data_IF_291793740319
#
_entry.id   IF_291793740319
#
_cell.length_a   1.000
_cell.length_b   1.000
_cell.length_c   1.000
_cell.angle_alpha   90.00
_cell.angle_beta   90.00
_cell.angle_gamma   90.00
#
_symmetry.space_group_name_H-M   'P 1'
#
loop_
_entity.id
_entity.type
_entity.pdbx_description
1 polymer ?
#
# COMPACT_ATOMS: atom_id res chain seq x y z
N UNK A 1 -53.96 -3.36 -39.70
CA UNK A 1 -52.73 -4.07 -39.15
C UNK A 1 -51.72 -3.02 -39.02
N UNK A 2 -51.38 -2.19 -38.54
CA UNK A 2 -50.54 -0.97 -38.29
C UNK A 2 -49.43 -1.49 -37.73
N UNK A 3 -48.41 -1.50 -38.61
CA UNK A 3 -46.98 -1.86 -37.50
C UNK A 3 -46.75 -0.78 -36.68
N UNK A 4 -46.74 -1.69 -35.31
CA UNK A 4 -46.14 -0.73 -34.16
C UNK A 4 -44.70 0.23 -34.54
N UNK A 5 -44.53 1.30 -33.47
CA UNK A 5 -43.66 1.80 -33.55
C UNK A 5 -42.59 1.22 -32.61
N UNK A 6 -41.43 0.99 -33.38
CA UNK A 6 -40.12 0.26 -32.52
C UNK A 6 -39.32 1.62 -31.65
N UNK A 7 -39.41 1.97 -31.42
CA UNK A 7 -38.69 3.12 -30.40
C UNK A 7 -37.44 2.72 -30.16
N UNK A 8 -36.22 3.52 -30.32
CA UNK A 8 -34.85 3.12 -30.66
C UNK A 8 -34.68 2.94 -29.43
N UNK A 9 -34.47 1.55 -28.59
CA UNK A 9 -32.99 1.53 -27.59
C UNK A 9 -32.03 2.26 -27.22
N UNK A 10 -32.07 3.72 -26.53
CA UNK A 10 -30.86 4.56 -26.50
C UNK A 10 -30.19 3.80 -25.48
N UNK A 11 -29.10 3.13 -26.34
CA UNK A 11 -27.85 2.49 -26.02
C UNK A 11 -27.07 3.79 -24.89
N UNK A 12 -27.88 4.14 -23.83
CA UNK A 12 -27.27 4.95 -22.99
C UNK A 12 -26.31 4.67 -22.02
N UNK A 13 -25.23 5.02 -22.13
CA UNK A 13 -24.15 5.47 -21.02
C UNK A 13 -22.73 4.70 -20.79
N UNK A 14 -22.34 4.18 -22.07
CA UNK A 14 -20.88 3.30 -22.36
C UNK A 14 -19.81 4.25 -21.74
N UNK A 15 -19.98 5.94 -21.82
CA UNK A 15 -18.47 6.32 -22.17
C UNK A 15 -18.72 7.22 -20.72
N UNK A 16 -19.09 7.67 -19.47
CA UNK A 16 -19.11 8.06 -18.31
C UNK A 16 -18.43 6.50 -17.61
N UNK A 17 -18.82 5.59 -18.01
CA UNK A 17 -18.42 3.90 -17.17
C UNK A 17 -16.71 3.94 -17.19
N UNK A 18 -16.53 4.26 -18.54
CA UNK A 18 -15.51 4.28 -18.60
C UNK A 18 -14.14 5.10 -18.34
N UNK A 19 -14.99 6.60 -18.54
CA UNK A 19 -13.95 7.55 -17.91
C UNK A 19 -14.09 7.26 -16.50
N UNK A 20 -14.86 6.48 -15.30
CA UNK A 20 -14.76 6.66 -14.07
C UNK A 20 -13.76 5.69 -13.95
N UNK A 21 -13.81 4.08 -14.88
CA UNK A 21 -13.03 3.09 -14.50
C UNK A 21 -11.88 3.40 -14.73
N UNK A 22 -11.08 4.50 -15.65
CA UNK A 22 -9.69 5.26 -16.04
C UNK A 22 -9.51 5.54 -15.02
N UNK A 23 -9.96 6.34 -13.85
CA UNK A 23 -9.91 6.95 -13.06
C UNK A 23 -9.52 5.87 -11.55
N UNK A 24 -10.50 4.84 -11.11
CA UNK A 24 -10.87 4.26 -10.41
C UNK A 24 -10.13 3.33 -10.26
N UNK A 25 -9.41 2.16 -11.48
CA UNK A 25 -8.63 1.64 -11.78
C UNK A 25 -7.33 1.33 -11.26
N UNK A 26 -6.56 2.44 -11.62
CA UNK A 26 -5.27 2.77 -10.99
C UNK A 26 -5.02 2.98 -9.63
N UNK A 27 -6.26 3.67 -9.02
CA UNK A 27 -6.38 4.42 -7.79
C UNK A 27 -6.73 2.84 -6.74
N UNK A 28 -8.01 1.94 -7.07
CA UNK A 28 -7.86 0.59 -6.54
C UNK A 28 -6.62 -0.37 -6.22
N UNK A 29 -5.75 -0.26 -7.58
CA UNK A 29 -4.65 -0.71 -8.02
C UNK A 29 -3.00 -0.30 -6.44
N UNK A 30 -3.16 0.91 -6.89
CA UNK A 30 -2.19 1.84 -6.06
C UNK A 30 -2.34 1.13 -4.52
N UNK A 31 -3.72 1.14 -4.25
CA UNK A 31 -4.62 1.10 -2.02
C UNK A 31 -4.28 -0.58 -2.34
N UNK A 32 -4.58 -1.36 -3.01
CA UNK A 32 -3.98 -2.89 -2.77
C UNK A 32 -2.73 -3.25 -3.02
N UNK A 33 -1.71 -2.59 -3.70
CA UNK A 33 -0.22 -2.52 -3.43
C UNK A 33 0.29 -2.15 -2.36
N UNK A 34 -0.14 -0.70 -1.88
CA UNK A 34 0.07 -0.25 -0.59
C UNK A 34 -0.34 -1.39 0.42
N UNK A 35 -1.24 -1.95 0.55
CA UNK A 35 -2.11 -2.63 1.54
C UNK A 35 -1.33 -4.16 2.17
N UNK A 36 -0.67 -4.34 0.23
CA UNK A 36 -0.02 -5.58 0.68
C UNK A 36 1.69 -5.22 0.97
N UNK A 37 2.12 -4.19 0.68
CA UNK A 37 3.22 -3.68 1.46
C UNK A 37 3.09 -3.32 2.68
N UNK A 38 2.17 -2.68 2.98
CA UNK A 38 2.54 -2.94 4.60
C UNK A 38 2.06 -4.13 5.29
N UNK A 39 1.20 -5.00 4.85
CA UNK A 39 1.00 -6.42 5.25
C UNK A 39 2.55 -7.08 5.09
N UNK A 40 3.50 -7.33 3.93
CA UNK A 40 4.51 -7.62 3.63
C UNK A 40 5.87 -6.68 4.99
N UNK A 41 5.54 -5.55 5.02
CA UNK A 41 6.86 -4.61 6.04
C UNK A 41 6.13 -5.52 7.30
N UNK A 42 4.94 -4.92 8.21
CA UNK A 42 4.32 -6.00 9.41
C UNK A 42 4.65 -7.57 9.38
N UNK A 43 4.59 -8.46 8.83
CA UNK A 43 4.72 -9.85 8.62
C UNK A 43 5.75 -9.62 8.92
N UNK A 44 7.09 -9.30 8.59
CA UNK A 44 8.53 -9.32 8.75
C UNK A 44 9.01 -8.86 10.53
N UNK A 45 8.08 -7.74 10.77
CA UNK A 45 8.47 -7.85 12.37
C UNK A 45 7.62 -8.15 13.21
N UNK A 46 6.66 -8.79 12.80
CA UNK A 46 5.27 -9.18 12.98
C UNK A 46 4.57 -8.76 13.72
N UNK A 47 4.29 -7.49 13.29
CA UNK A 47 3.47 -6.61 13.92
C UNK A 47 2.14 -7.18 13.54
N UNK A 48 0.97 -6.88 14.75
CA UNK A 48 -0.75 -7.52 14.85
C UNK A 48 -1.30 -6.81 13.14
N UNK A 49 -1.53 -7.32 12.34
CA UNK A 49 -2.49 -6.95 11.06
C UNK A 49 -3.18 -5.59 11.76
N UNK A 50 -4.19 -5.95 12.84
CA UNK A 50 -4.78 -5.20 13.58
C UNK A 50 -4.37 -3.31 13.80
N UNK A 51 -2.91 -3.49 13.64
CA UNK A 51 -2.32 -2.01 14.01
C UNK A 51 -1.70 -1.41 12.89
N UNK A 52 -2.62 -2.04 11.51
CA UNK A 52 -1.87 -1.48 10.63
C UNK A 52 -3.20 -0.41 10.26
N UNK A 53 -2.74 0.93 9.90
CA UNK A 53 -3.60 2.15 9.44
C UNK A 53 -2.98 2.42 7.89
N UNK A 54 -3.84 2.39 6.84
CA UNK A 54 -3.23 3.09 5.57
C UNK A 54 -3.87 4.09 5.55
N UNK A 55 -3.12 5.47 5.07
CA UNK A 55 -3.84 6.51 4.95
C UNK A 55 -3.64 6.83 3.50
N UNK A 56 -4.71 6.85 2.85
CA UNK A 56 -4.24 7.15 1.31
C UNK A 56 -3.73 8.34 0.63
N UNK A 57 -3.62 9.44 1.53
CA UNK A 57 -3.29 10.64 1.28
C UNK A 57 -1.67 10.52 2.03
N UNK A 58 -0.92 10.02 2.53
CA UNK A 58 0.40 10.13 2.74
C UNK A 58 1.18 9.18 2.09
N UNK A 59 0.39 7.70 1.73
CA UNK A 59 0.98 6.23 0.84
C UNK A 59 0.95 7.32 -0.15
N UNK A 60 0.14 7.71 -0.99
CA UNK A 60 0.39 8.75 -1.88
C UNK A 60 1.43 9.14 -2.85
N UNK A 61 1.56 10.56 -1.49
CA UNK A 61 2.72 11.73 -1.61
C UNK A 61 4.26 11.11 -1.15
N UNK A 62 4.06 10.01 0.09
CA UNK A 62 5.59 9.51 0.65
C UNK A 62 6.09 8.64 0.00
N UNK A 63 5.29 7.28 -0.86
CA UNK A 63 5.75 6.25 -1.32
C UNK A 63 5.57 6.51 -3.22
N UNK A 64 6.86 6.87 -3.48
CA UNK A 64 7.18 6.77 -4.98
C UNK A 64 7.23 5.47 -5.72
N UNK A 65 6.95 4.74 -5.02
CA UNK A 65 6.88 3.22 -5.78
C UNK A 65 5.27 3.06 -5.75
N UNK A 66 4.51 3.50 -4.98
CA UNK A 66 3.23 3.79 -5.18
C UNK A 66 2.38 4.24 -6.50
N UNK A 67 3.36 5.65 -6.49
CA UNK A 67 3.25 6.66 -7.80
C UNK A 67 3.22 5.81 -9.14
N UNK A 68 4.47 5.08 -9.06
CA UNK A 68 5.09 4.50 -10.44
C UNK A 68 4.12 3.59 -10.49
N UNK A 69 3.11 2.48 -9.64
CA UNK A 69 2.29 1.70 -10.02
C UNK A 69 1.47 2.04 -10.41
N UNK A 70 1.03 3.20 -9.68
CA UNK A 70 -0.48 3.85 -10.34
C UNK A 70 -0.30 4.64 -11.52
N UNK A 71 1.15 4.87 -11.84
CA UNK A 71 1.30 5.50 -13.46
C UNK A 71 1.08 4.40 -14.16
N UNK A 72 1.81 3.49 -13.81
CA UNK A 72 1.70 2.29 -14.97
C UNK A 72 0.44 1.66 -15.37
N UNK A 73 -0.29 1.37 -14.37
CA UNK A 73 -2.01 0.97 -14.17
C UNK A 73 -2.45 2.27 -15.39
N UNK A 74 -2.15 3.67 -15.34
CA UNK A 74 -3.33 4.30 -15.49
C UNK A 74 -2.20 4.30 -17.91
N UNK A 75 -1.49 4.40 -18.19
CA UNK A 75 -0.87 4.10 -19.13
C UNK A 75 -1.10 2.82 -19.62
N UNK A 76 -1.09 1.75 -18.98
CA UNK A 76 -1.89 0.40 -19.75
C UNK A 76 -3.39 0.48 -20.07
N UNK A 77 -3.88 1.24 -18.83
CA UNK A 77 -5.56 1.14 -19.10
C UNK A 77 -5.99 2.52 -20.67
N UNK A 78 -4.94 3.59 -20.18
CA UNK A 78 -4.89 4.43 -21.58
C UNK A 78 -4.91 3.82 -23.07
N UNK A 79 -3.78 3.06 -23.08
CA UNK A 79 -3.42 2.30 -24.22
C UNK A 79 -4.26 1.16 -24.66
N UNK A 80 -5.05 0.49 -23.73
CA UNK A 80 -5.96 -0.52 -23.58
C UNK A 80 -6.70 0.07 -24.26
N UNK A 81 -7.64 0.93 -23.67
CA UNK A 81 -9.16 1.85 -24.60
C UNK A 81 -8.73 2.32 -25.38
N UNK A 82 -7.87 2.84 -26.18
CA UNK A 82 -6.53 3.33 -27.37
C UNK A 82 -6.78 2.59 -28.72
N UNK A 83 -6.64 0.94 -28.01
CA UNK A 83 -6.03 0.22 -28.99
C UNK A 83 -7.21 -0.74 -29.44
N UNK A 84 -7.82 -1.42 -28.58
CA UNK A 84 -8.53 -2.69 -27.90
C UNK A 84 -9.58 -2.00 -28.00
N UNK A 85 -10.80 -2.69 -28.98
CA UNK A 85 -12.41 -1.80 -29.33
C UNK A 85 -13.25 -2.51 -28.49
N UNK A 86 -13.01 -3.33 -27.43
CA UNK A 86 -14.11 -3.82 -26.86
C UNK A 86 -13.76 -4.16 -25.51
N UNK A 87 -14.19 -3.21 -24.42
CA UNK A 87 -14.49 -3.50 -23.05
C UNK A 87 -14.75 -4.89 -22.12
N UNK A 88 -15.50 -5.96 -23.37
CA UNK A 88 -16.25 -6.76 -22.72
C UNK A 88 -15.01 -8.13 -23.09
N UNK A 89 -14.00 -7.95 -23.47
CA UNK A 89 -13.17 -9.02 -24.10
C UNK A 89 -12.55 -9.90 -22.68
N UNK A 90 -12.39 -11.01 -22.78
CA UNK A 90 -12.10 -11.97 -22.04
C UNK A 90 -10.55 -11.63 -21.38
N UNK A 91 -10.08 -10.78 -22.56
CA UNK A 91 -8.74 -10.47 -22.55
C UNK A 91 -8.40 -9.40 -21.49
N UNK A 92 -9.45 -8.42 -21.99
CA UNK A 92 -9.41 -7.09 -20.46
C UNK A 92 -9.78 -8.32 -18.90
N UNK A 93 -10.47 -8.68 -18.94
CA UNK A 93 -10.79 -9.74 -17.48
C UNK A 93 -8.94 -10.27 -17.38
N UNK A 94 -8.36 -10.93 -18.24
CA UNK A 94 -7.45 -11.16 -17.65
C UNK A 94 -6.24 -10.49 -17.67
N UNK A 95 -6.17 -9.58 -18.21
CA UNK A 95 -5.53 -8.36 -17.80
C UNK A 95 -5.22 -7.46 -16.16
N UNK A 96 -6.53 -7.27 -15.99
CA UNK A 96 -6.94 -6.92 -14.70
C UNK A 96 -6.37 -7.89 -13.76
N UNK A 97 -6.86 -9.02 -13.75
CA UNK A 97 -6.57 -10.25 -13.13
C UNK A 97 -4.91 -10.13 -12.73
N UNK A 98 -4.23 -10.16 -13.64
CA UNK A 98 -2.80 -9.91 -13.74
C UNK A 98 -2.21 -8.81 -12.94
N UNK A 99 -2.92 -7.37 -13.15
CA UNK A 99 -2.67 -6.13 -12.71
C UNK A 99 -2.80 -6.26 -10.86
N UNK A 100 -4.03 -7.16 -10.50
CA UNK A 100 -4.27 -7.47 -9.30
C UNK A 100 -3.42 -8.37 -8.50
N UNK A 101 -3.14 -9.61 -9.22
CA UNK A 101 -1.63 -10.38 -8.93
C UNK A 101 -0.72 -9.88 -8.63
N UNK A 102 0.22 -9.02 -9.95
CA UNK A 102 1.39 -8.39 -9.45
C UNK A 102 1.01 -7.74 -8.44
N UNK A 103 0.25 -6.76 -8.46
CA UNK A 103 0.00 -5.77 -7.28
C UNK A 103 0.06 -6.73 -5.76
N UNK A 104 -0.65 -7.32 -5.89
CA UNK A 104 -0.19 -8.24 -4.43
C UNK A 104 1.07 -8.77 -4.25
N UNK A 105 1.84 -9.89 -4.92
CA UNK A 105 2.97 -10.40 -4.91
C UNK A 105 4.18 -9.21 -5.10
N UNK A 106 3.82 -8.10 -5.53
CA UNK A 106 4.80 -7.21 -5.59
C UNK A 106 4.85 -6.56 -4.04
N UNK A 107 3.82 -6.01 -4.15
CA UNK A 107 3.59 -5.35 -2.43
C UNK A 107 4.01 -5.78 -1.53
N UNK A 108 3.84 -7.38 -1.29
CA UNK A 108 4.38 -8.25 -0.27
C UNK A 108 5.51 -8.40 -0.27
N UNK A 109 6.51 -8.42 -1.77
CA UNK A 109 7.60 -8.26 -1.48
C UNK A 109 8.48 -7.56 -1.70
N UNK A 110 8.29 -5.79 -1.54
CA UNK A 110 9.02 -4.97 -1.46
C UNK A 110 8.72 -4.49 0.34
N UNK A 111 7.86 -4.75 0.70
CA UNK A 111 7.36 -4.75 1.87
C UNK A 111 8.16 -5.18 2.70
N UNK A 112 8.34 -6.46 2.84
CA UNK A 112 9.38 -7.09 2.86
C UNK A 112 10.75 -6.79 2.85
N UNK A 113 11.03 -6.69 1.54
CA UNK A 113 12.61 -6.01 1.25
C UNK A 113 12.78 -4.13 1.64
N UNK A 114 11.84 -3.91 2.18
CA UNK A 114 12.06 -2.72 2.79
C UNK A 114 12.33 -2.63 4.15
N UNK A 115 11.49 -3.70 5.00
CA UNK A 115 11.52 -3.97 6.30
C UNK A 115 13.05 -4.36 6.50
N UNK A 116 13.39 -5.43 5.61
CA UNK A 116 14.92 -6.19 6.10
C UNK A 116 16.26 -5.64 5.39
N UNK A 117 15.84 -4.50 4.72
CA UNK A 117 17.19 -3.29 4.37
C UNK A 117 16.84 -2.37 4.86
N UNK A 118 16.34 -1.85 5.57
CA UNK A 118 15.95 -0.71 7.01
C UNK A 118 17.22 -0.43 7.72
N UNK A 119 18.15 0.24 7.63
CA UNK A 119 18.89 1.25 8.59
C UNK A 119 18.63 1.77 9.37
N UNK A 120 17.90 2.51 9.19
CA UNK A 120 17.97 4.28 9.83
C UNK A 120 16.26 3.76 10.48
N UNK A 121 16.46 3.69 12.32
CA UNK A 121 15.23 3.92 12.78
C UNK A 121 15.35 5.19 14.18
N UNK A 122 14.07 5.29 14.30
CA UNK A 122 14.08 6.63 15.49
C UNK A 122 14.15 5.99 16.62
N UNK A 123 15.08 5.84 17.42
CA UNK A 123 14.72 5.18 18.31
C UNK A 123 15.20 5.87 19.74
N UNK A 124 14.00 5.88 21.15
CA UNK A 124 13.39 5.85 21.78
C UNK A 124 14.97 5.90 23.56
N UNK A 125 14.88 6.79 24.00
CA UNK A 125 15.79 6.80 25.28
C UNK A 125 15.48 6.24 26.48
N UNK A 126 14.47 5.40 26.49
CA UNK A 126 13.43 4.71 27.44
C UNK A 126 14.45 3.55 27.95
N UNK A 127 14.53 3.08 29.12
CA UNK A 127 14.82 2.06 29.19
C UNK A 127 13.61 0.84 29.29
N UNK A 128 13.45 -0.62 28.22
CA UNK A 128 14.60 -0.73 27.74
C UNK A 128 14.41 0.06 26.36
N UNK A 129 15.40 0.43 25.55
CA UNK A 129 15.26 1.30 24.46
C UNK A 129 14.36 1.15 23.28
N UNK A 130 13.87 1.06 22.78
CA UNK A 130 13.06 1.02 21.48
C UNK A 130 13.45 1.75 20.38
N UNK A 131 13.14 0.92 19.31
CA UNK A 131 13.30 1.09 18.05
C UNK A 131 11.47 1.54 17.24
N UNK A 132 11.53 2.51 16.57
CA UNK A 132 10.09 2.88 16.42
C UNK A 132 9.93 2.37 14.81
N UNK A 133 8.95 0.97 14.70
CA UNK A 133 9.10 0.64 13.14
C UNK A 133 8.24 0.94 12.56
N UNK A 134 6.88 1.70 12.67
CA UNK A 134 6.40 2.28 12.06
C UNK A 134 5.31 3.65 12.81
N UNK A 135 4.95 4.68 11.91
CA UNK A 135 3.95 5.78 12.68
C UNK A 135 3.20 5.74 12.03
N UNK A 136 1.95 5.20 12.33
CA UNK A 136 0.78 5.31 11.47
C UNK A 136 -0.19 6.24 11.87
N UNK A 137 -0.49 7.61 11.29
CA UNK A 137 -1.10 8.71 11.93
C UNK A 137 -0.62 9.29 13.05
N UNK A 138 -1.48 9.28 13.97
CA UNK A 138 -1.17 9.62 15.67
C UNK A 138 -0.54 8.81 16.25
N UNK A 139 -0.37 7.25 16.09
CA UNK A 139 -0.03 6.26 16.61
C UNK A 139 1.42 6.01 16.11
N UNK A 140 2.30 5.76 17.01
CA UNK A 140 3.79 5.43 16.78
C UNK A 140 4.06 3.29 17.44
N UNK A 141 4.28 2.89 16.68
CA UNK A 141 4.69 1.26 17.26
C UNK A 141 6.01 1.09 17.33
N UNK A 142 6.17 1.06 18.73
CA UNK A 142 8.01 1.02 19.19
C UNK A 142 8.10 -0.78 19.20
N UNK A 143 9.43 -1.36 19.12
CA UNK A 143 9.32 -2.39 19.86
C UNK A 143 11.04 -2.40 20.19
N UNK A 144 11.07 -2.69 21.20
CA UNK A 144 12.62 -3.11 22.06
C UNK A 144 13.66 -4.14 20.86
N UNK A 145 14.92 -3.92 21.05
CA UNK A 145 15.97 -4.07 20.29
C UNK A 145 16.93 -4.39 21.25
N UNK A 146 17.79 -5.58 20.91
CA UNK A 146 19.16 -6.06 21.47
C UNK A 146 19.92 -5.34 20.11
N UNK A 147 20.83 -4.03 20.64
CA UNK A 147 22.10 -3.38 19.84
C UNK A 147 23.11 -4.37 19.26
N UNK A 148 22.81 -5.57 20.00
CA UNK A 148 24.62 -6.32 19.92
C UNK A 148 24.06 -7.04 18.94
N UNK A 149 23.04 -7.87 18.67
CA UNK A 149 22.39 -8.99 18.04
C UNK A 149 22.21 -8.37 17.08
N UNK A 150 21.43 -7.03 16.79
CA UNK A 150 20.50 -6.67 15.98
C UNK A 150 19.17 -6.98 15.67
N UNK A 151 18.70 -7.44 16.71
CA UNK A 151 17.40 -8.15 17.27
C UNK A 151 16.62 -7.46 17.28
N UNK A 152 15.20 -7.53 17.05
CA UNK A 152 14.17 -6.90 17.19
C UNK A 152 13.11 -7.92 17.82
N UNK A 153 12.56 -7.51 19.55
CA UNK A 153 11.50 -8.35 19.94
C UNK A 153 10.26 -8.33 19.10
N UNK A 154 9.35 -9.40 19.50
CA UNK A 154 7.99 -9.07 19.24
C UNK A 154 6.98 -8.96 19.88
N UNK A 155 7.64 -7.36 21.19
CA UNK A 155 6.73 -6.70 22.35
C UNK A 155 6.58 -5.43 21.27
N UNK A 156 5.42 -5.04 21.30
CA UNK A 156 5.33 -3.57 20.64
C UNK A 156 4.65 -2.63 21.73
N UNK A 157 4.91 -2.17 21.75
CA UNK A 157 5.11 -0.57 22.30
C UNK A 157 3.83 0.45 21.64
N UNK A 158 2.53 0.68 21.87
CA UNK A 158 1.59 1.59 20.77
C UNK A 158 1.15 2.04 21.57
N UNK A 159 1.55 3.60 21.22
CA UNK A 159 1.56 4.95 21.55
C UNK A 159 0.98 6.43 21.12
N UNK A 160 0.75 7.36 21.56
CA UNK A 160 -0.16 8.02 20.73
C UNK A 160 0.79 8.94 20.82
N UNK A 161 1.44 9.92 19.14
CA UNK A 161 2.47 10.98 19.18
C UNK A 161 2.41 12.19 19.98
N UNK A 162 1.08 12.76 20.39
CA UNK A 162 0.45 13.74 21.42
C UNK A 162 0.98 13.49 22.98
N UNK A 163 1.38 12.05 23.34
CA UNK A 163 2.07 11.68 24.71
C UNK A 163 2.79 11.30 25.08
N UNK A 164 3.72 12.17 23.84
CA UNK A 164 5.24 11.52 23.53
C UNK A 164 6.12 12.56 24.20
N UNK A 165 5.77 13.39 24.93
CA UNK A 165 6.19 14.80 25.31
C UNK A 165 7.44 14.17 26.50
N UNK A 166 8.07 13.13 27.20
CA UNK A 166 8.95 13.23 27.99
C UNK A 166 9.71 12.02 26.95
N UNK A 167 9.60 11.39 25.52
CA UNK A 167 10.20 10.37 25.41
C UNK A 167 10.64 11.47 24.31
N UNK A 168 12.38 11.56 23.99
CA UNK A 168 12.92 11.92 23.40
C UNK A 168 13.20 11.05 21.52
N UNK A 169 13.24 11.21 20.81
CA UNK A 169 13.11 10.33 19.49
C UNK A 169 14.22 10.74 19.26
N UNK A 170 15.67 10.33 18.82
CA UNK A 170 16.62 10.42 17.71
C UNK A 170 16.98 9.62 16.27
N UNK A 171 17.46 9.95 15.60
CA UNK A 171 17.66 8.98 14.51
C UNK A 171 19.09 8.27 14.45
N UNK A 172 19.12 6.96 14.01
CA UNK A 172 20.28 6.77 14.40
C UNK A 172 19.93 5.44 13.23
N UNK A 173 21.45 5.03 13.20
CA UNK A 173 21.72 3.66 12.02
C UNK A 173 22.12 2.63 12.89
N UNK A 174 20.61 1.53 13.00
CA UNK A 174 21.17 0.09 14.07
C UNK A 174 20.86 -0.94 13.33
N UNK A 175 20.66 -0.62 11.95
CA UNK A 175 19.49 -2.10 11.32
C UNK A 175 20.61 -2.17 10.33
N UNK A 176 20.55 -3.18 9.44
CA UNK A 176 19.45 -4.11 9.21
C UNK A 176 18.64 -4.72 10.55
N UNK A 177 17.50 -4.62 11.35
CA UNK A 177 17.10 -5.36 12.11
C UNK A 177 16.59 -6.78 11.91
N UNK A 178 17.02 -7.80 12.64
CA UNK A 178 16.02 -8.92 12.49
C UNK A 178 15.18 -9.46 13.50
N UNK A 179 13.95 -9.85 12.89
CA UNK A 179 12.86 -10.33 13.95
C UNK A 179 13.20 -11.58 14.44
N UNK A 180 13.28 -11.82 16.11
CA UNK A 180 13.28 -12.60 16.75
C UNK A 180 11.94 -12.85 17.76
#
# INVERSE_FOLDING_TARGET
MSPEPVFPSKKADNKITKELAMFLVPLAAAYLFITFYEAGYSAFFGIPLDLISVNITQVLLTNRLTLMVAVIAFLWIGLYYNILPSTSSPFFKGMISVILILSFALGIAFGRSDAASQKNFLVSNTEPEQAVLRIYNNTIISASFDRNNKTVFKTFSIRPIDQSNNILFHNETIGPLTPQ
#
